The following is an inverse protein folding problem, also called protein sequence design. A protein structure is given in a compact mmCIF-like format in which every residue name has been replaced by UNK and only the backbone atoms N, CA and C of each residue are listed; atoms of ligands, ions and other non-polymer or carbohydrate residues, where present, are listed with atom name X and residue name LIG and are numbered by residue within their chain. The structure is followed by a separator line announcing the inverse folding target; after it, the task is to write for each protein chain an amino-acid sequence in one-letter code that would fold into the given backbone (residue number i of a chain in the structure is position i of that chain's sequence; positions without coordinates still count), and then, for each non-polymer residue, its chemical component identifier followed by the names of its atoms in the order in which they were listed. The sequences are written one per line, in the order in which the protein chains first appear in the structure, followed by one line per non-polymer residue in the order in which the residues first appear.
data_IF_983834638628
#
_entry.id   IF_983834638628
#
_cell.length_a   1.000
_cell.length_b   1.000
_cell.length_c   1.000
_cell.angle_alpha   90.00
_cell.angle_beta   90.00
_cell.angle_gamma   90.00
#
_symmetry.space_group_name_H-M   'P 1'
#
loop_
_entity.id
_entity.type
_entity.pdbx_description
1 polymer ?
#
# COMPACT_ATOMS: atom_id res chain seq x y z
N UNK A 1 4.19 -0.95 -6.33
CA UNK A 1 5.58 -1.00 -6.65
C UNK A 1 6.20 -1.89 -7.68
N UNK A 2 6.95 -3.17 -7.17
CA UNK A 2 7.50 -3.58 -7.71
C UNK A 2 6.73 -5.14 -8.47
N UNK A 3 5.47 -5.28 -7.97
CA UNK A 3 4.37 -5.89 -8.57
C UNK A 3 4.02 -5.43 -10.10
N UNK A 4 3.76 -4.63 -9.70
CA UNK A 4 3.05 -3.72 -10.75
C UNK A 4 4.13 -3.38 -11.88
N UNK A 5 5.46 -3.53 -11.84
CA UNK A 5 6.38 -3.29 -12.91
C UNK A 5 7.02 -4.81 -13.05
N UNK A 6 7.10 -5.57 -12.54
CA UNK A 6 7.01 -7.12 -13.02
C UNK A 6 5.78 -7.42 -13.97
N UNK A 7 4.58 -7.35 -13.53
CA UNK A 7 2.99 -7.23 -13.85
C UNK A 7 3.50 -6.49 -15.38
N UNK A 8 3.63 -5.23 -15.68
CA UNK A 8 3.81 -4.58 -17.16
C UNK A 8 5.14 -5.06 -17.79
N UNK A 9 6.10 -5.28 -17.04
CA UNK A 9 6.47 -5.83 -18.01
C UNK A 9 6.55 -7.53 -18.50
N UNK A 10 5.91 -7.86 -18.12
CA UNK A 10 5.33 -9.46 -18.52
C UNK A 10 4.27 -8.85 -19.33
N UNK A 11 3.85 -8.07 -19.66
CA UNK A 11 2.45 -7.89 -20.68
C UNK A 11 3.51 -6.98 -21.62
N UNK A 12 4.72 -5.85 -21.64
CA UNK A 12 5.46 -5.99 -22.81
C UNK A 12 5.98 -7.14 -23.24
N UNK A 13 6.97 -7.69 -22.44
CA UNK A 13 7.15 -9.13 -23.48
C UNK A 13 6.07 -9.81 -24.02
N UNK A 14 4.91 -10.34 -24.08
CA UNK A 14 3.69 -10.66 -24.80
C UNK A 14 3.36 -9.89 -26.10
N UNK A 15 3.83 -8.53 -25.70
CA UNK A 15 3.33 -7.76 -27.14
C UNK A 15 4.78 -7.92 -27.80
N UNK A 16 5.84 -8.16 -27.62
CA UNK A 16 7.24 -8.80 -28.19
C UNK A 16 7.12 -10.42 -28.70
N UNK A 17 6.65 -10.87 -28.27
CA UNK A 17 6.65 -12.29 -28.52
C UNK A 17 5.81 -12.69 -29.87
N UNK A 18 4.48 -11.39 -29.54
CA UNK A 18 3.25 -11.78 -30.70
C UNK A 18 3.29 -11.00 -31.53
N UNK A 19 4.74 -10.23 -31.34
CA UNK A 19 4.74 -9.06 -32.41
C UNK A 19 3.49 -7.88 -32.88
N UNK A 20 3.11 -7.95 -31.73
CA UNK A 20 2.09 -6.83 -31.83
C UNK A 20 1.94 -5.41 -32.27
N UNK A 21 1.49 -4.56 -33.22
CA UNK A 21 2.44 -3.38 -33.28
C UNK A 21 1.24 -2.12 -33.34
N UNK A 22 1.79 -1.29 -32.84
CA UNK A 22 0.71 0.03 -32.49
C UNK A 22 0.83 0.29 -31.17
N UNK A 23 0.82 1.81 -30.31
CA UNK A 23 0.67 2.65 -29.38
C UNK A 23 -0.60 2.21 -28.40
N UNK A 24 -1.53 1.31 -29.59
CA UNK A 24 -2.51 0.93 -28.27
C UNK A 24 -2.11 -0.27 -27.54
N UNK A 25 -1.91 -1.23 -28.64
CA UNK A 25 -1.62 -2.73 -27.92
C UNK A 25 -0.80 -2.14 -26.96
N UNK A 26 0.27 -1.66 -26.84
CA UNK A 26 1.17 -1.39 -25.86
C UNK A 26 0.62 -0.88 -24.73
N UNK A 27 0.45 0.45 -24.66
CA UNK A 27 -0.32 0.93 -23.58
C UNK A 27 -1.55 -0.18 -22.81
N UNK A 28 -2.44 -0.52 -24.01
CA UNK A 28 -3.15 -1.68 -23.24
C UNK A 28 -2.60 -2.95 -22.66
N UNK A 29 -1.50 -3.66 -23.13
CA UNK A 29 -0.74 -4.69 -22.45
C UNK A 29 -0.26 -4.17 -21.39
N UNK A 30 0.32 -3.02 -21.56
CA UNK A 30 1.43 -2.47 -20.27
C UNK A 30 0.09 -2.34 -19.29
N UNK A 31 -0.54 -1.82 -19.22
CA UNK A 31 -1.45 -1.55 -18.29
C UNK A 31 -2.14 -2.86 -17.66
N UNK A 32 -2.86 -3.57 -18.50
CA UNK A 32 -3.10 -5.30 -18.35
C UNK A 32 -2.26 -6.10 -17.12
N UNK A 33 -0.89 -6.32 -18.05
CA UNK A 33 -0.24 -6.48 -16.69
C UNK A 33 0.14 -5.95 -15.74
N UNK A 34 0.09 -5.16 -15.28
CA UNK A 34 0.14 -3.62 -14.23
C UNK A 34 -0.71 -4.11 -13.20
N UNK A 35 -2.18 -3.97 -13.86
CA UNK A 35 -3.20 -4.18 -13.16
C UNK A 35 -3.32 -5.65 -12.47
N UNK A 36 -3.18 -7.26 -13.49
CA UNK A 36 -2.69 -8.26 -12.87
C UNK A 36 -1.93 -8.62 -11.84
N UNK A 37 -0.87 -8.04 -12.21
CA UNK A 37 0.42 -7.77 -11.07
C UNK A 37 -0.23 -7.33 -9.68
N UNK A 38 -0.70 -6.14 -9.59
CA UNK A 38 -1.59 -6.05 -8.84
C UNK A 38 -2.11 -6.83 -8.24
N UNK A 39 -3.07 -7.04 -8.90
CA UNK A 39 -4.35 -8.12 -8.50
C UNK A 39 -3.91 -9.57 -7.94
N UNK A 40 -3.03 -10.19 -8.62
CA UNK A 40 -2.46 -11.50 -8.01
C UNK A 40 -1.45 -10.86 -6.50
N UNK A 41 -0.63 -9.39 -6.60
CA UNK A 41 0.00 -9.43 -5.36
C UNK A 41 -0.81 -9.31 -3.93
N UNK A 42 -2.59 -8.84 -3.85
CA UNK A 42 -3.00 -8.54 -2.92
C UNK A 42 -4.44 -9.61 -2.78
N UNK A 43 -4.60 -10.71 -4.32
CA UNK A 43 -5.62 -11.03 -4.31
C UNK A 43 -7.38 -10.39 -4.16
N UNK A 44 -7.02 -9.38 -4.69
CA UNK A 44 -8.02 -7.99 -5.23
C UNK A 44 -8.10 -7.82 -6.40
N UNK A 45 -8.81 -8.54 -7.37
CA UNK A 45 -9.38 -8.12 -8.96
C UNK A 45 -9.71 -7.08 -8.87
N UNK A 46 -11.09 -6.69 -8.19
CA UNK A 46 -11.85 -5.49 -8.38
C UNK A 46 -10.37 -3.48 -8.01
N UNK A 47 -9.99 -3.81 -6.75
CA UNK A 47 -8.99 -3.19 -6.45
C UNK A 47 -7.46 -2.76 -7.73
N UNK A 48 -7.22 -4.12 -8.31
CA UNK A 48 -6.46 -4.25 -9.53
C UNK A 48 -6.62 -3.27 -10.69
N UNK A 49 -8.04 -3.71 -10.92
CA UNK A 49 -8.80 -2.44 -12.02
C UNK A 49 -8.77 -1.31 -11.91
N UNK A 50 -9.32 -0.84 -10.77
CA UNK A 50 -9.33 0.66 -10.16
C UNK A 50 -8.09 1.34 -9.78
N UNK A 51 -7.03 0.56 -9.58
CA UNK A 51 -5.72 0.96 -9.11
C UNK A 51 -5.02 1.56 -10.56
N UNK A 52 -5.46 0.45 -11.56
CA UNK A 52 -4.71 0.85 -12.76
C UNK A 52 -5.37 2.44 -13.54
N UNK A 53 -6.97 2.13 -13.45
CA UNK A 53 -7.61 2.84 -14.21
C UNK A 53 -7.26 4.69 -13.54
N UNK A 54 -7.24 4.52 -12.26
CA UNK A 54 -6.49 5.61 -11.61
C UNK A 54 -5.24 6.23 -11.26
N UNK A 55 -4.57 5.25 -11.19
CA UNK A 55 -2.99 5.63 -11.38
C UNK A 55 -2.50 5.67 -12.72
N UNK A 56 -2.59 5.18 -13.76
CA UNK A 56 -1.90 5.01 -14.89
C UNK A 56 -2.68 5.93 -15.72
N UNK A 57 -3.37 7.31 -15.34
CA UNK A 57 -4.58 7.94 -16.43
C UNK A 57 -3.84 8.18 -17.76
N UNK A 58 -2.48 8.97 -17.20
CA UNK A 58 -1.26 9.74 -18.11
C UNK A 58 -1.50 8.25 -19.69
N UNK A 59 -1.15 7.43 -19.57
CA UNK A 59 -0.98 6.48 -20.25
C UNK A 59 -1.77 5.39 -20.49
N UNK A 60 -2.83 5.05 -19.66
CA UNK A 60 -4.30 4.63 -19.86
C UNK A 60 -4.95 4.77 -21.57
N UNK A 61 -5.19 4.57 -21.80
CA UNK A 61 -6.98 5.07 -23.01
C UNK A 61 -7.65 4.29 -22.94
N UNK A 62 -8.57 5.13 -22.35
CA UNK A 62 -9.57 4.25 -22.23
C UNK A 62 -11.07 4.23 -23.19
N UNK A 63 -10.30 2.71 -24.08
CA UNK A 63 -11.13 2.17 -25.18
C UNK A 63 -12.04 0.75 -24.26
N UNK A 64 -12.76 0.77 -25.38
CA UNK A 64 -13.64 -0.91 -25.14
C UNK A 64 -12.42 -1.82 -24.86
N UNK A 65 -11.63 -2.25 -25.83
CA UNK A 65 -10.77 -2.96 -26.13
C UNK A 65 -9.53 -2.89 -24.42
N UNK A 66 -9.15 -1.91 -24.39
CA UNK A 66 -8.47 -1.72 -23.17
C UNK A 66 -8.62 -1.86 -21.74
N UNK A 67 -10.07 -1.66 -21.34
CA UNK A 67 -10.99 -1.87 -20.49
C UNK A 67 -10.91 -3.37 -20.47
N UNK A 68 -11.43 -4.05 -21.61
CA UNK A 68 -11.70 -5.64 -21.43
C UNK A 68 -10.20 -6.38 -21.67
N UNK A 69 -9.18 -5.72 -22.04
CA UNK A 69 -8.34 -6.45 -21.81
C UNK A 69 -7.82 -6.43 -20.23
N UNK A 70 -8.13 -5.49 -19.81
CA UNK A 70 -7.72 -4.86 -18.11
C UNK A 70 -8.49 -6.04 -17.09
N UNK A 71 -9.54 -6.14 -17.51
CA UNK A 71 -10.33 -6.87 -16.36
C UNK A 71 -10.50 -8.53 -17.00
N UNK A 72 -10.05 -9.12 -18.12
CA UNK A 72 -9.84 -10.62 -18.38
C UNK A 72 -8.18 -10.59 -17.49
N UNK A 73 -7.70 -9.86 -18.04
CA UNK A 73 -5.71 -10.55 -17.37
C UNK A 73 -6.15 -9.78 -15.83
N UNK A 74 -6.74 -9.13 -15.59
CA UNK A 74 -6.75 -9.26 -13.99
C UNK A 74 -7.64 -10.42 -13.29
N UNK A 75 -8.57 -10.83 -13.88
CA UNK A 75 -9.32 -11.91 -13.82
C UNK A 75 -8.97 -13.62 -13.89
N UNK A 76 -7.91 -13.43 -15.08
CA UNK A 76 -6.89 -14.40 -15.53
C UNK A 76 -5.82 -14.94 -13.95
N UNK A 77 -5.12 -13.88 -13.65
CA UNK A 77 -4.38 -13.77 -12.88
C UNK A 77 -4.55 -13.89 -11.70
N UNK A 78 -5.91 -13.66 -11.12
CA UNK A 78 -6.70 -14.30 -10.02
C UNK A 78 -7.06 -15.09 -9.45
N UNK A 79 -7.56 -15.87 -11.38
CA UNK A 79 -7.81 -17.62 -11.26
C UNK A 79 -6.66 -18.23 -10.85
N UNK A 80 -5.64 -17.90 -11.65
CA UNK A 80 -3.57 -18.50 -11.49
C UNK A 80 -3.78 -18.54 -9.74
N UNK A 81 -3.33 -17.35 -9.42
CA UNK A 81 -3.32 -16.97 -7.65
C UNK A 81 -4.06 -18.07 -6.82
N UNK A 82 -5.02 -18.83 -7.11
CA UNK A 82 -5.90 -19.53 -6.53
C UNK A 82 -5.70 -19.97 -6.32
N UNK A 83 -5.50 -20.90 -7.77
CA UNK A 83 -5.09 -22.17 -8.21
C UNK A 83 -3.88 -22.65 -7.02
N UNK A 84 -2.63 -21.66 -7.15
CA UNK A 84 -1.76 -21.69 -6.31
C UNK A 84 -1.33 -22.08 -5.17
N UNK A 85 -2.39 -20.49 -4.20
CA UNK A 85 -2.43 -20.03 -3.19
C UNK A 85 -3.80 -20.81 -2.40
N UNK A 86 -4.93 -21.43 -3.22
CA UNK A 86 -5.71 -21.47 -2.18
C UNK A 86 -6.75 -19.87 -2.35
N UNK A 87 -8.09 -20.07 -2.02
CA UNK A 87 -8.46 -19.14 -0.92
C UNK A 87 -8.68 -18.58 -0.37
N UNK A 88 -7.04 -18.01 0.50
CA UNK A 88 -6.61 -17.36 1.71
C UNK A 88 -6.74 -16.38 1.49
N UNK A 89 -7.89 -15.87 2.18
CA UNK A 89 -7.16 -13.99 2.12
C UNK A 89 -5.79 -13.60 2.96
N UNK A 90 -4.83 -12.24 1.67
CA UNK A 90 -4.06 -11.95 2.32
C UNK A 90 -4.06 -11.42 3.49
N UNK A 91 -4.78 -10.84 3.87
CA UNK A 91 -4.68 -10.10 5.37
C UNK A 91 -5.97 -10.45 5.41
N UNK A 92 -6.15 -11.27 6.67
CA UNK A 92 -7.08 -11.90 7.83
C UNK A 92 -7.31 -10.92 8.76
N UNK A 93 -8.53 -9.80 8.22
CA UNK A 93 -9.05 -9.08 9.69
C UNK A 93 -9.76 -9.51 10.41
N UNK A 94 -10.10 -10.92 10.35
CA UNK A 94 -11.24 -11.57 11.56
C UNK A 94 -12.98 -11.10 10.98
N UNK A 95 -13.68 -11.39 11.99
CA UNK A 95 -14.63 -10.85 12.03
C UNK A 95 -15.26 -9.89 12.76
N UNK A 96 -15.15 -8.93 12.03
CA UNK A 96 -15.67 -7.24 12.88
C UNK A 96 -17.31 -7.20 12.80
N UNK A 97 -17.36 -6.43 14.11
CA UNK A 97 -18.77 -6.17 13.84
C UNK A 97 -19.23 -4.63 13.15
N UNK A 98 -20.53 -4.86 12.39
CA UNK A 98 -20.89 -4.26 11.29
C UNK A 98 -21.20 -2.66 12.56
N UNK A 99 -20.71 -1.61 12.41
CA UNK A 99 -21.30 -0.44 12.45
C UNK A 99 -22.47 0.18 12.16
N UNK A 100 -23.08 0.69 13.21
CA UNK A 100 -24.27 1.30 13.00
C UNK A 100 -24.51 2.27 11.44
N UNK A 101 -25.67 2.85 11.20
CA UNK A 101 -25.40 3.79 10.47
C UNK A 101 -25.29 5.44 10.93
N UNK A 102 -25.91 5.02 11.93
CA UNK A 102 -25.37 6.41 13.39
C UNK A 102 -24.49 6.77 13.26
N UNK A 103 -23.18 5.79 13.28
CA UNK A 103 -21.90 6.56 13.16
C UNK A 103 -20.91 6.75 12.42
N UNK A 104 -21.95 6.90 10.61
CA UNK A 104 -20.87 7.51 9.57
C UNK A 104 -20.45 8.96 9.63
N UNK A 105 -20.67 9.68 10.55
CA UNK A 105 -20.21 10.75 11.23
C UNK A 105 -18.82 10.79 11.47
N UNK A 106 -18.71 9.59 12.01
CA UNK A 106 -17.13 9.13 12.41
C UNK A 106 -15.92 8.48 11.00
N UNK A 107 -16.71 7.75 10.30
CA UNK A 107 -15.79 8.12 9.46
C UNK A 107 -16.00 8.68 8.45
N UNK A 108 -16.61 9.95 8.58
CA UNK A 108 -16.48 11.60 7.62
C UNK A 108 -15.17 11.91 7.93
N UNK A 109 -15.37 12.38 9.79
CA UNK A 109 -13.94 12.65 10.67
C UNK A 109 -12.66 11.97 10.40
N UNK A 110 -12.73 10.68 9.95
CA UNK A 110 -11.74 10.04 9.89
C UNK A 110 -10.78 10.22 8.66
N UNK A 111 -12.06 10.42 7.24
CA UNK A 111 -11.62 10.23 6.05
C UNK A 111 -10.97 12.07 5.94
N UNK A 112 -11.30 13.09 6.51
CA UNK A 112 -10.76 14.45 6.72
C UNK A 112 -9.63 14.18 7.31
N UNK A 113 -9.23 13.43 8.57
CA UNK A 113 -8.03 13.34 8.89
C UNK A 113 -6.63 12.73 8.19
N UNK A 114 -7.62 11.69 7.24
CA UNK A 114 -6.79 11.01 6.69
C UNK A 114 -6.35 12.01 4.80
N UNK A 115 -7.38 12.78 4.62
CA UNK A 115 -7.49 13.90 3.15
C UNK A 115 -6.96 14.91 3.37
N UNK A 116 -6.34 15.35 5.13
CA UNK A 116 -4.82 16.32 5.51
C UNK A 116 -3.63 15.61 5.58
N UNK A 117 -3.67 14.53 6.16
CA UNK A 117 -2.59 13.73 6.35
C UNK A 117 -1.39 12.91 4.83
N UNK A 118 -2.56 13.27 4.11
CA UNK A 118 -1.89 12.72 2.55
C UNK A 118 -1.03 13.47 1.83
N UNK A 119 -1.11 15.02 1.54
CA UNK A 119 -0.83 15.76 1.31
C UNK A 119 0.54 16.09 1.98
N UNK A 120 0.39 16.53 3.59
CA UNK A 120 1.18 16.10 4.29
C UNK A 120 2.76 15.08 4.14
N UNK A 121 1.46 13.83 4.00
CA UNK A 121 3.08 12.91 3.89
C UNK A 121 3.48 13.15 2.91
N UNK A 122 3.00 13.18 1.46
CA UNK A 122 3.88 13.66 0.28
C UNK A 122 4.89 14.57 0.30
N UNK A 123 4.57 15.87 0.93
CA UNK A 123 5.49 16.91 1.10
C UNK A 123 6.98 16.53 2.04
N UNK A 124 6.34 15.31 3.05
CA UNK A 124 7.47 14.72 3.93
C UNK A 124 8.29 13.75 3.12
N UNK A 125 7.87 13.49 1.94
CA UNK A 125 8.23 12.50 0.89
C UNK A 125 8.75 13.01 0.46
N UNK A 126 8.67 14.00 -0.50
CA UNK A 126 9.52 14.93 -1.23
C UNK A 126 10.46 15.81 -0.48
N UNK A 127 10.54 16.40 0.70
CA UNK A 127 11.23 16.62 1.34
C UNK A 127 12.26 15.88 2.04
N UNK A 128 11.90 14.54 2.51
CA UNK A 128 13.25 13.47 2.53
C UNK A 128 14.03 13.09 1.28
N UNK A 129 13.36 12.91 -0.09
CA UNK A 129 13.99 12.93 -0.72
C UNK A 129 15.14 14.05 -1.16
N UNK A 130 14.84 14.89 -1.41
CA UNK A 130 15.73 16.29 -1.70
C UNK A 130 16.82 15.98 -0.29
N UNK A 131 15.91 16.14 0.74
CA UNK A 131 17.55 16.08 2.30
C UNK A 131 18.57 14.78 1.85
N UNK A 132 18.46 13.38 1.30
CA UNK A 132 18.83 12.66 1.27
C UNK A 132 19.97 13.50 -0.15
N UNK A 133 19.29 13.10 -1.21
CA UNK A 133 20.05 13.62 -2.20
C UNK A 133 21.01 14.71 -2.07
N UNK A 134 20.87 15.63 -1.26
CA UNK A 134 21.75 16.94 -0.85
C UNK A 134 23.22 16.19 -0.04
N UNK A 135 22.15 15.05 0.88
CA UNK A 135 23.50 14.55 1.60
C UNK A 135 24.55 13.68 0.87
N UNK A 136 24.40 12.74 0.38
CA UNK A 136 24.96 12.02 -0.92
C UNK A 136 25.43 12.76 -2.26
N UNK A 137 25.04 14.17 -2.85
CA UNK A 137 25.58 14.69 -3.77
C UNK A 137 26.11 14.27 -4.92
N UNK A 138 25.48 12.93 -4.76
CA UNK A 138 25.88 12.20 -6.10
C UNK A 138 26.88 11.54 -6.22
N UNK A 139 27.47 11.03 -4.81
CA UNK A 139 28.73 10.42 -4.31
C UNK A 139 27.87 8.74 -4.07
N UNK A 140 28.58 8.16 -5.09
CA UNK A 140 28.27 6.71 -4.96
C UNK A 140 28.41 6.29 -3.51
N UNK A 141 29.80 6.16 -2.90
CA UNK A 141 30.10 6.12 -1.46
C UNK A 141 29.22 6.57 -0.44
N UNK A 142 29.19 7.51 -0.98
CA UNK A 142 28.25 7.90 0.59
C UNK A 142 26.60 7.61 0.12
N UNK A 143 26.18 7.29 -0.79
CA UNK A 143 24.79 6.76 -1.22
C UNK A 143 24.45 5.16 -0.62
N UNK A 144 26.08 4.49 -0.67
CA UNK A 144 26.30 3.38 -0.08
C UNK A 144 26.11 3.27 0.72
N UNK A 145 26.69 3.73 2.05
CA UNK A 145 26.85 4.15 3.39
C UNK A 145 25.83 4.59 4.01
N UNK A 146 24.76 5.63 3.08
CA UNK A 146 23.65 5.56 3.79
C UNK A 146 22.46 4.76 3.16
N UNK A 147 22.55 3.90 2.64
CA UNK A 147 21.83 3.17 2.42
C UNK A 147 22.21 1.65 3.53
N UNK A 148 23.10 1.89 3.81
CA UNK A 148 23.73 0.79 4.59
C UNK A 148 23.43 1.22 6.37
N UNK A 149 23.47 2.56 6.72
CA UNK A 149 22.51 3.27 7.89
C UNK A 149 21.15 3.08 7.95
N UNK A 150 20.27 3.42 7.03
CA UNK A 150 19.11 2.90 7.13
C UNK A 150 18.42 1.61 6.99
N UNK A 151 19.49 1.01 6.22
CA UNK A 151 19.11 -0.33 6.29
C UNK A 151 19.52 -1.09 7.87
N UNK A 152 20.43 -0.66 8.26
CA UNK A 152 21.25 -1.00 9.71
C UNK A 152 20.08 -0.83 10.56
N UNK A 153 19.64 0.54 10.92
CA UNK A 153 18.76 1.35 11.14
C UNK A 153 17.27 0.33 11.66
N UNK A 154 16.61 -0.09 10.33
CA UNK A 154 15.52 -0.58 9.96
C UNK A 154 15.68 -2.20 10.73
N UNK A 155 16.72 -2.74 10.27
CA UNK A 155 17.61 -4.12 11.05
C UNK A 155 16.85 -4.03 12.39
N UNK A 156 17.92 -3.17 13.06
CA UNK A 156 17.55 -3.39 14.59
C UNK A 156 16.21 -3.15 15.31
N UNK A 157 15.58 -1.81 14.40
CA UNK A 157 13.87 -1.52 14.55
C UNK A 157 13.10 -2.91 14.69
N UNK A 158 13.78 -3.33 13.36
CA UNK A 158 12.74 -4.59 12.66
C UNK A 158 13.29 -6.00 14.33
N UNK A 159 14.72 -6.11 15.08
CA UNK A 159 14.70 -6.73 16.21
C UNK A 159 13.92 -6.01 17.37
N UNK A 160 14.31 -5.31 17.26
CA UNK A 160 13.52 -4.44 18.95
C UNK A 160 12.35 -4.20 18.64
N UNK A 161 11.51 -3.77 17.80
CA UNK A 161 10.21 -3.83 17.98
C UNK A 161 9.57 -4.22 16.59
N UNK A 162 9.42 -5.23 15.87
CA UNK A 162 9.09 -6.10 14.49
C UNK A 162 8.04 -5.62 14.63
N UNK A 163 6.65 -4.58 15.06
CA UNK A 163 5.80 -3.88 14.17
C UNK A 163 6.09 -2.73 12.93
N UNK A 164 7.47 -2.49 13.90
CA UNK A 164 7.74 -1.14 13.25
C UNK A 164 8.86 -1.32 11.77
N UNK A 165 8.60 -2.32 10.89
CA UNK A 165 9.57 -2.70 10.13
C UNK A 165 8.56 -3.63 9.43
N UNK A 166 9.27 -3.82 8.29
CA UNK A 166 8.85 -4.07 6.79
C UNK A 166 7.36 -3.74 6.30
N UNK A 167 6.73 -4.45 5.53
CA UNK A 167 5.83 -4.40 4.63
C UNK A 167 4.19 -3.82 5.34
N UNK A 168 4.38 -4.58 6.61
CA UNK A 168 3.03 -4.25 7.70
C UNK A 168 2.07 -5.34 7.15
N UNK A 169 1.84 -6.52 6.53
CA UNK A 169 1.14 -7.59 6.68
C UNK A 169 0.79 -8.41 7.77
N UNK A 170 1.76 -8.67 8.38
CA UNK A 170 1.69 -9.20 9.98
C UNK A 170 0.82 -7.98 10.93
N UNK A 171 1.15 -7.05 10.77
CA UNK A 171 1.11 -5.99 11.65
C UNK A 171 -0.85 -5.43 11.40
N UNK A 172 -1.33 -5.54 10.79
CA UNK A 172 -2.75 -4.95 10.37
C UNK A 172 -3.41 -5.83 10.93
N UNK A 173 -3.76 -7.33 11.33
CA UNK A 173 -4.40 -8.26 11.34
C UNK A 173 -4.82 -7.84 13.24
N UNK A 174 -2.82 -7.94 13.69
CA UNK A 174 -2.76 -7.68 15.36
C UNK A 174 -3.43 -6.67 15.58
N UNK A 175 -3.17 -4.76 15.25
CA UNK A 175 -3.58 -3.91 15.20
C UNK A 175 -5.32 -3.58 14.80
N UNK A 176 -5.91 -4.40 13.99
CA UNK A 176 -7.04 -4.58 13.95
C UNK A 176 -7.92 -5.29 14.95
N UNK A 177 -6.72 -5.92 15.36
CA UNK A 177 -8.06 -7.23 17.10
C UNK A 177 -7.31 -6.23 18.26
N UNK A 178 -7.47 -4.98 17.87
CA UNK A 178 -7.00 -4.28 19.14
C UNK A 178 -5.96 -4.67 20.16
N UNK A 179 -5.32 -5.58 19.67
CA UNK A 179 -4.13 -6.14 20.82
C UNK A 179 -2.94 -4.79 21.12
N UNK A 180 -3.05 -3.82 20.66
CA UNK A 180 -2.14 -2.53 21.45
C UNK A 180 -2.74 -1.35 21.86
N UNK A 181 -1.58 -0.95 23.01
CA UNK A 181 -2.06 0.47 23.47
C UNK A 181 -2.44 1.59 22.89
N UNK A 182 -2.90 2.27 23.11
CA UNK A 182 -3.20 3.85 22.27
C UNK A 182 -1.39 4.44 22.51
N UNK A 183 -0.98 3.86 23.31
CA UNK A 183 0.87 4.64 23.24
C UNK A 183 1.88 3.83 22.51
N UNK A 184 1.29 2.30 22.20
CA UNK A 184 2.10 1.43 21.26
C UNK A 184 1.79 2.17 20.09
N UNK A 185 0.56 1.97 19.55
CA UNK A 185 -0.08 2.38 18.27
C UNK A 185 0.38 3.92 17.61
N UNK A 186 0.71 4.77 18.39
CA UNK A 186 1.60 6.41 18.51
C UNK A 186 2.85 6.03 18.32
N UNK A 187 4.06 4.95 19.21
CA UNK A 187 4.89 4.38 18.85
C UNK A 187 5.05 4.29 17.83
N UNK A 188 4.48 3.24 16.77
CA UNK A 188 4.86 2.24 15.84
C UNK A 188 4.13 2.98 14.56
N UNK A 189 3.22 4.21 14.79
CA UNK A 189 3.04 5.47 13.78
C UNK A 189 3.86 5.79 12.97
N UNK A 190 4.53 6.74 14.19
CA UNK A 190 5.93 7.56 14.33
C UNK A 190 6.64 6.91 13.61
N UNK A 191 7.02 5.39 14.39
CA UNK A 191 8.30 4.78 14.05
C UNK A 191 7.84 4.27 12.11
N UNK A 192 6.91 3.96 12.13
CA UNK A 192 6.52 3.83 10.40
C UNK A 192 6.40 4.90 9.44
N UNK A 193 6.02 6.11 9.93
CA UNK A 193 6.25 7.24 9.01
C UNK A 193 7.53 7.36 8.92
N UNK A 194 8.43 7.08 10.05
CA UNK A 194 10.15 7.67 9.66
C UNK A 194 10.75 6.83 9.14
N UNK A 195 10.13 5.11 9.35
CA UNK A 195 11.08 4.53 8.30
C UNK A 195 10.86 4.55 7.19
N UNK A 196 9.48 4.74 6.54
CA UNK A 196 8.66 4.47 5.45
C UNK A 196 9.33 5.56 4.36
N UNK A 197 9.84 6.98 5.21
CA UNK A 197 10.23 8.08 4.67
C UNK A 197 12.02 7.79 4.06
N UNK A 198 12.48 7.08 5.15
CA UNK A 198 13.80 7.10 4.93
C UNK A 198 14.14 5.64 3.81
N UNK A 199 13.62 4.65 3.99
CA UNK A 199 13.61 3.87 2.76
C UNK A 199 13.18 4.36 1.62
N UNK A 200 11.84 4.87 1.41
CA UNK A 200 11.74 5.14 0.07
C UNK A 200 12.17 6.34 -0.20
N UNK A 201 13.04 7.31 0.53
CA UNK A 201 13.39 8.13 -0.37
C UNK A 201 15.16 8.29 -0.46
N UNK A 202 15.76 6.41 0.16
CA UNK A 202 17.10 5.94 -0.24
C UNK A 202 17.36 5.64 -1.62
N UNK A 203 16.41 5.84 -2.57
CA UNK A 203 16.34 5.22 -3.64
C UNK A 203 16.76 3.91 -4.04
N UNK A 204 16.31 3.56 -2.87
CA UNK A 204 16.66 2.01 -3.32
C UNK A 204 15.41 1.52 -4.00
N UNK A 205 15.29 0.22 -4.57
CA UNK A 205 13.79 -0.30 -5.50
C UNK A 205 13.00 -0.56 -4.40
N UNK A 206 11.92 0.14 -4.20
CA UNK A 206 10.61 -0.64 -3.25
C UNK A 206 9.84 -0.10 -3.76
N UNK A 207 8.42 -0.22 -2.86
CA UNK A 207 6.77 0.18 -2.62
C UNK A 207 6.65 0.89 -1.69
N UNK A 208 5.92 2.20 -1.86
CA UNK A 208 4.96 2.43 -0.74
C UNK A 208 4.11 2.14 -0.42
N UNK A 209 3.10 1.42 -1.20
CA UNK A 209 1.90 1.26 -0.78
C UNK A 209 1.66 -0.10 0.47
N UNK A 210 2.09 -1.02 0.34
CA UNK A 210 1.90 -1.70 1.71
C UNK A 210 2.25 -1.16 2.91
N UNK A 211 3.57 -0.55 3.33
CA UNK A 211 3.46 0.39 4.13
C UNK A 211 2.93 1.16 4.46
N UNK A 212 1.76 2.11 3.55
CA UNK A 212 0.74 2.93 3.58
C UNK A 212 -0.53 2.52 3.88
N UNK A 213 -0.69 0.96 3.53
CA UNK A 213 -2.00 0.14 4.36
C UNK A 213 -2.05 0.24 5.81
N UNK A 214 -0.88 -0.11 6.08
CA UNK A 214 -0.05 -0.60 7.56
C UNK A 214 -0.43 1.13 8.47
N UNK A 215 0.34 2.22 7.90
CA UNK A 215 -0.15 3.32 8.28
C UNK A 215 -1.28 3.87 8.48
N UNK A 216 -2.21 3.77 7.59
CA UNK A 216 -3.50 3.96 6.93
C UNK A 216 -4.10 2.91 8.62
N UNK A 217 -3.66 1.46 8.69
CA UNK A 217 -4.88 0.57 9.98
C UNK A 217 -4.27 1.09 11.25
N UNK A 218 -3.17 1.62 11.68
CA UNK A 218 -2.39 2.19 12.83
C UNK A 218 -3.24 3.16 12.98
N UNK A 219 -3.55 4.15 12.48
CA UNK A 219 -4.03 5.24 12.52
C UNK A 219 -5.54 5.31 12.71
N UNK A 220 -5.81 4.52 11.80
CA UNK A 220 -7.71 4.04 12.15
C UNK A 220 -7.87 3.24 12.95
N UNK A 221 -7.03 2.15 13.78
CA UNK A 221 -7.30 1.46 15.24
C UNK A 221 -7.10 3.03 16.09
N UNK A 222 -6.20 3.57 16.24
CA UNK A 222 -5.80 4.63 17.24
C UNK A 222 -7.40 5.36 17.27
N UNK A 223 -7.71 6.27 16.28
CA UNK A 223 -9.12 6.67 16.09
C UNK A 223 -10.17 5.98 16.51
N UNK A 224 -10.41 4.77 16.45
CA UNK A 224 -11.29 3.76 16.66
C UNK A 224 -11.52 4.08 18.52
N UNK A 225 -10.12 2.90 18.97
CA UNK A 225 -10.05 3.40 19.95
C UNK A 225 -10.45 4.78 21.11
N UNK A 226 -10.03 5.98 20.39
CA UNK A 226 -10.99 7.55 20.53
C UNK A 226 -12.15 7.47 20.83
N UNK A 227 -12.58 7.00 19.30
CA UNK A 227 -14.22 7.15 19.40
C UNK A 227 -14.99 6.21 20.26
N UNK A 228 -14.02 4.33 20.43
CA UNK A 228 -15.33 3.95 21.01
C UNK A 228 -15.03 4.34 22.81
N UNK A 229 -14.25 4.57 23.64
CA UNK A 229 -13.86 5.70 24.90
C UNK A 229 -15.23 7.06 24.99
N UNK A 230 -14.65 7.24 23.91
CA UNK A 230 -15.90 9.04 23.63
C UNK A 230 -17.40 8.78 23.28
N UNK A 231 -17.65 7.71 22.72
CA UNK A 231 -18.89 6.86 22.06
C UNK A 231 -19.84 5.38 22.49
N UNK A 232 -19.58 5.06 23.84
CA UNK A 232 -19.78 4.01 24.51
C UNK A 232 -21.06 3.06 23.67
N UNK A 233 -22.22 4.47 23.57
CA UNK A 233 -23.08 3.99 23.18
C UNK A 233 -23.56 2.98 22.07
N UNK A 234 -22.69 3.28 21.11
CA UNK A 234 -22.61 3.00 20.24
C UNK A 234 -21.78 1.60 19.63
N UNK A 235 -21.63 0.51 20.96
CA UNK A 235 -20.59 -0.78 21.02
C UNK A 235 -19.63 -0.94 20.02
N UNK A 236 -19.26 -0.04 19.31
CA UNK A 236 -17.82 0.14 18.27
C UNK A 236 -16.59 -1.18 19.13
N UNK A 237 -16.43 -1.30 17.82
CA UNK A 237 -15.31 -1.82 17.55
C UNK A 237 -13.99 -1.35 17.07
N UNK A 238 -12.66 -0.80 17.91
CA UNK A 238 -11.86 0.10 17.30
C UNK A 238 -11.52 -0.35 16.00
N UNK A 239 -11.09 -1.85 15.49
CA UNK A 239 -10.97 -2.79 14.43
C UNK A 239 -11.36 -1.86 13.15
N UNK A 240 -13.07 -1.46 13.64
CA UNK A 240 -13.70 -1.23 11.91
C UNK A 240 -13.21 -0.01 11.41
N UNK A 241 -12.59 0.99 11.96
CA UNK A 241 -11.99 2.45 11.36
C UNK A 241 -10.80 1.69 10.82
N UNK A 242 -9.90 0.42 11.23
CA UNK A 242 -8.87 -0.06 10.52
C UNK A 242 -8.68 -0.18 9.07
N UNK A 243 -9.74 -0.20 8.29
CA UNK A 243 -10.20 -1.25 7.45
C UNK A 243 -10.57 -0.37 6.00
#
# INVERSE_FOLDING_TARGET
GPTVQIGGNIGRMVLDIFRLKGDEARHTLLATGAAAGLAAAFNAPLAGILFIIEEMRPQFRYTLISIKAVFIGVIMSTIMYRIFNHEVALIDVGKLSDAPLNTLWLYLILGIIFGIFGPIFNKWVLGMQDLLHRVHGGNITKWVLMGGAIGGLCGLLGFVAPATSGGGFNLIPIATAGNFSMGMLVFIFVARVITTLLCFSSGAPGGIFAPMLALGTVLGTAFGMVAVELFPQYHLEAGTFAI
#
